data_IF_171776531341
#
_entry.id   IF_171776531341
#
_cell.length_a   1.000
_cell.length_b   1.000
_cell.length_c   1.000
_cell.angle_alpha   90.00
_cell.angle_beta   90.00
_cell.angle_gamma   90.00
#
_symmetry.space_group_name_H-M   'P 1'
#
loop_
_entity.id
_entity.type
_entity.pdbx_description
1 polymer ?
#
# COMPACT_ATOMS: atom_id res chain seq x y z
N UNK A 1 -16.51 4.68 14.94
CA UNK A 1 -15.32 3.96 16.19
C UNK A 1 -15.72 2.55 16.08
N UNK A 2 -14.25 2.10 15.60
CA UNK A 2 -14.18 0.09 15.47
C UNK A 2 -13.03 0.31 15.81
N UNK A 3 -13.44 -0.74 17.30
CA UNK A 3 -12.11 -1.29 18.19
C UNK A 3 -11.50 -2.98 17.36
N UNK A 4 -10.64 -3.15 17.13
CA UNK A 4 -10.09 -4.62 17.11
C UNK A 4 -9.03 -5.08 17.96
N UNK A 5 -9.30 -5.90 18.61
CA UNK A 5 -8.43 -6.61 19.23
C UNK A 5 -8.10 -7.85 18.87
N UNK A 6 -6.34 -8.00 18.89
CA UNK A 6 -5.65 -8.85 18.58
C UNK A 6 -4.96 -9.61 19.30
N UNK A 7 -4.39 -10.72 19.48
CA UNK A 7 -3.03 -11.24 20.69
C UNK A 7 -2.22 -11.75 19.56
N UNK A 8 -1.19 -11.38 20.41
CA UNK A 8 0.53 -11.84 20.02
C UNK A 8 0.90 -12.69 21.14
N UNK A 9 2.26 -13.36 20.46
CA UNK A 9 3.45 -14.16 21.18
C UNK A 9 4.19 -13.14 21.53
N UNK A 10 4.38 -12.31 20.62
CA UNK A 10 5.23 -10.97 20.91
C UNK A 10 5.18 -10.31 22.47
N UNK A 11 6.37 -10.03 22.24
CA UNK A 11 6.63 -8.87 23.55
C UNK A 11 6.74 -7.37 23.30
N UNK A 12 6.33 -7.16 21.95
CA UNK A 12 6.13 -5.94 21.28
C UNK A 12 4.05 -6.04 21.04
N UNK A 13 3.89 -4.31 21.80
CA UNK A 13 2.59 -4.48 21.15
C UNK A 13 2.03 -3.71 20.07
N UNK A 14 1.33 -2.72 19.06
CA UNK A 14 1.28 -2.09 18.71
C UNK A 14 -0.19 -1.80 18.34
N UNK A 15 -0.43 -0.74 18.36
CA UNK A 15 -1.61 0.11 18.84
C UNK A 15 -1.74 0.97 17.01
N UNK A 16 -2.68 0.92 16.20
CA UNK A 16 -3.01 1.81 15.05
C UNK A 16 -4.49 2.50 15.17
N UNK A 17 -4.56 3.81 14.99
CA UNK A 17 -5.31 4.36 14.49
C UNK A 17 -5.55 4.87 12.46
N UNK A 18 -6.57 4.04 12.39
CA UNK A 18 -6.75 4.44 10.75
C UNK A 18 -7.61 5.08 10.76
N UNK A 19 -8.14 5.96 9.62
CA UNK A 19 -9.08 6.30 8.79
C UNK A 19 -9.32 6.30 7.17
N UNK A 20 -10.66 5.92 6.49
CA UNK A 20 -10.88 6.02 5.58
C UNK A 20 -10.81 7.28 4.62
N UNK A 21 -9.51 7.96 4.47
CA UNK A 21 -9.12 9.38 4.17
C UNK A 21 -7.68 9.71 3.70
N UNK A 22 -7.41 8.58 2.52
CA UNK A 22 -6.61 8.49 1.89
C UNK A 22 -6.76 9.62 0.79
N UNK A 23 -5.72 9.81 -0.32
CA UNK A 23 -6.02 10.63 -1.33
C UNK A 23 -7.10 10.81 -2.46
N UNK A 24 -7.50 9.26 -2.52
CA UNK A 24 -8.78 9.64 -2.86
C UNK A 24 -10.14 10.45 -2.58
N UNK A 25 -10.40 11.04 -1.10
CA UNK A 25 -11.63 11.66 -0.63
C UNK A 25 -10.98 13.15 -1.09
N UNK A 26 -9.88 13.67 -1.07
CA UNK A 26 -9.40 14.98 -2.08
C UNK A 26 -10.15 15.11 -3.09
N UNK A 27 -10.61 14.98 -3.99
CA UNK A 27 -10.86 14.94 -5.00
C UNK A 27 -12.98 15.40 -4.61
N UNK A 28 -13.38 14.48 -3.44
CA UNK A 28 -14.58 14.23 -2.89
C UNK A 28 -15.22 15.86 -1.94
N UNK A 29 -13.90 16.40 -1.25
CA UNK A 29 -13.85 17.59 -0.69
C UNK A 29 -13.33 19.13 -1.35
N UNK A 30 -13.16 19.20 -2.52
CA UNK A 30 -12.31 19.97 -3.18
C UNK A 30 -11.21 20.86 -2.32
N UNK A 31 -10.11 19.41 -2.18
CA UNK A 31 -8.58 19.76 -1.51
C UNK A 31 -7.93 20.11 -2.48
N UNK A 32 -7.12 20.30 -2.31
CA UNK A 32 -5.66 20.28 -3.55
C UNK A 32 -4.93 18.99 -2.63
N UNK A 33 -4.59 18.53 -4.24
CA UNK A 33 -3.90 16.76 -4.00
C UNK A 33 -3.16 16.98 -3.30
N UNK A 34 -2.85 15.35 -2.35
CA UNK A 34 -1.29 15.97 -1.32
C UNK A 34 -2.17 16.33 -0.01
N UNK A 35 -3.11 16.90 0.03
CA UNK A 35 -3.61 17.18 1.44
C UNK A 35 -3.70 16.44 2.49
N UNK A 36 -4.36 14.80 2.27
CA UNK A 36 -3.81 13.72 2.89
C UNK A 36 -2.25 13.59 3.80
N UNK A 37 -1.48 13.43 2.80
CA UNK A 37 -0.01 13.22 3.19
C UNK A 37 0.61 14.47 4.22
N UNK A 38 -0.01 15.45 3.59
CA UNK A 38 0.42 16.91 4.78
C UNK A 38 -0.31 16.59 5.80
N UNK A 39 -1.16 15.78 6.01
CA UNK A 39 -1.97 15.76 7.29
C UNK A 39 -0.96 14.65 7.91
N UNK A 40 -0.81 13.56 7.29
CA UNK A 40 0.03 12.72 8.25
C UNK A 40 1.12 13.47 8.75
N UNK A 41 2.38 13.99 8.11
CA UNK A 41 3.36 15.29 8.73
C UNK A 41 2.30 16.03 9.92
N UNK A 42 1.53 16.12 9.78
CA UNK A 42 1.03 17.68 10.70
C UNK A 42 0.87 17.08 11.99
N UNK A 43 0.21 15.76 12.09
CA UNK A 43 -0.26 15.52 13.20
C UNK A 43 1.07 15.27 14.47
N UNK A 44 1.94 14.57 13.82
CA UNK A 44 3.22 15.02 14.46
C UNK A 44 3.74 16.33 15.48
N UNK A 45 3.25 17.36 15.06
CA UNK A 45 3.82 18.79 15.40
C UNK A 45 3.12 19.46 16.28
N UNK A 46 2.05 18.70 16.85
CA UNK A 46 2.07 19.28 18.65
C UNK A 46 0.22 18.48 18.71
N UNK A 47 0.16 19.04 20.16
CA UNK A 47 -1.11 18.95 21.15
C UNK A 47 -0.91 19.50 22.09
N UNK A 48 -2.02 20.30 22.35
CA UNK A 48 -2.66 20.97 23.34
C UNK A 48 -1.68 20.66 25.07
N UNK A 49 -1.24 19.54 24.80
CA UNK A 49 -0.33 18.83 26.02
C UNK A 49 1.03 18.86 25.75
N UNK A 50 1.43 18.48 24.51
CA UNK A 50 3.06 18.31 23.93
C UNK A 50 2.99 18.91 22.40
N UNK A 51 4.23 19.46 22.58
CA UNK A 51 4.79 20.38 21.68
C UNK A 51 5.73 18.95 20.53
N UNK A 52 6.25 19.16 19.66
CA UNK A 52 6.50 17.86 18.42
C UNK A 52 7.50 17.00 19.26
N UNK A 53 8.57 17.92 19.74
CA UNK A 53 9.54 17.25 20.47
C UNK A 53 9.56 16.49 21.81
N UNK A 54 8.49 16.85 22.62
CA UNK A 54 7.97 16.43 23.48
C UNK A 54 7.16 15.03 23.53
N UNK A 55 6.15 14.80 21.68
CA UNK A 55 5.87 13.30 21.51
C UNK A 55 6.72 12.68 21.32
N UNK A 56 7.91 13.02 20.32
CA UNK A 56 8.74 11.93 19.86
C UNK A 56 9.82 11.41 20.70
N UNK A 57 10.14 12.31 22.05
CA UNK A 57 11.07 12.15 23.19
C UNK A 57 10.12 10.77 24.09
N UNK A 58 8.99 11.23 24.71
CA UNK A 58 7.69 10.40 25.46
C UNK A 58 8.08 9.09 25.07
N UNK A 59 7.53 8.98 23.48
CA UNK A 59 7.31 7.71 22.90
C UNK A 59 8.73 7.43 23.10
N UNK A 60 9.99 7.77 22.90
CA UNK A 60 11.50 7.31 22.89
C UNK A 60 11.72 6.72 24.10
N UNK A 61 10.89 7.63 25.14
CA UNK A 61 11.67 7.15 26.70
C UNK A 61 10.77 5.61 27.17
N UNK A 62 9.25 5.34 26.26
CA UNK A 62 8.62 4.27 27.15
C UNK A 62 9.15 3.19 25.78
N UNK A 63 10.45 3.65 24.91
CA UNK A 63 11.02 2.30 23.89
C UNK A 63 10.19 2.41 22.92
N UNK A 64 9.14 2.77 22.55
CA UNK A 64 8.19 3.60 21.44
C UNK A 64 8.91 3.50 20.12
N UNK A 65 8.57 3.11 19.10
CA UNK A 65 8.47 3.62 17.52
C UNK A 65 7.31 3.76 17.30
N UNK A 66 7.68 5.40 16.31
CA UNK A 66 6.07 5.81 16.45
C UNK A 66 6.01 6.10 14.55
N UNK A 67 5.42 5.90 13.88
CA UNK A 67 5.16 5.83 12.31
C UNK A 67 3.56 6.37 11.76
N UNK A 68 3.69 6.76 10.62
CA UNK A 68 2.24 7.36 9.75
C UNK A 68 2.11 6.54 8.54
N UNK A 69 1.56 6.40 7.78
CA UNK A 69 1.41 6.17 5.72
C UNK A 69 0.20 6.67 5.44
N UNK A 70 -0.13 7.21 4.03
CA UNK A 70 -1.11 8.04 3.78
C UNK A 70 -0.84 7.18 2.57
N UNK A 71 -1.88 6.24 2.38
CA UNK A 71 -2.45 5.83 0.88
C UNK A 71 -3.24 6.34 -0.28
N UNK A 72 -4.10 6.10 -1.45
CA UNK A 72 -5.27 6.47 -1.56
C UNK A 72 -6.64 6.43 -1.23
N UNK A 73 -6.57 5.36 -0.30
CA UNK A 73 -7.24 4.93 0.56
C UNK A 73 -7.35 4.68 1.71
N UNK A 74 -6.69 5.25 2.38
CA UNK A 74 -6.47 5.64 3.73
C UNK A 74 -5.52 5.96 4.51
N UNK A 75 -5.12 7.35 5.67
CA UNK A 75 -4.55 7.26 6.68
C UNK A 75 -4.49 6.73 7.65
N UNK A 76 -2.57 6.34 8.42
CA UNK A 76 -2.50 5.52 9.61
C UNK A 76 -1.77 6.25 10.39
N UNK A 77 -1.78 5.80 11.61
CA UNK A 77 -0.92 6.05 12.40
C UNK A 77 -0.71 5.42 13.59
N UNK A 78 0.54 4.88 13.88
CA UNK A 78 0.68 3.86 15.17
C UNK A 78 2.25 3.62 15.64
N UNK A 79 1.58 3.33 16.75
CA UNK A 79 3.37 3.01 17.79
C UNK A 79 3.43 1.53 18.05
N UNK A 80 4.36 0.91 18.05
CA UNK A 80 5.03 -0.43 18.18
C UNK A 80 5.90 -0.10 19.63
N UNK A 81 5.33 -0.85 20.77
CA UNK A 81 6.26 -0.29 22.54
C UNK A 81 6.46 -2.06 23.01
N UNK A 82 7.65 -2.12 23.47
CA UNK A 82 7.27 -2.73 24.84
C UNK A 82 6.04 -2.94 25.25
N UNK A 83 5.04 -4.39 25.31
CA UNK A 83 3.74 -4.43 26.00
C UNK A 83 3.57 -3.74 27.30
N UNK A 84 4.34 -3.79 28.44
CA UNK A 84 4.37 -2.95 29.63
C UNK A 84 4.08 -1.45 29.55
N UNK A 85 4.38 -0.95 28.51
CA UNK A 85 4.36 0.64 27.91
C UNK A 85 3.26 1.05 26.65
N UNK A 86 2.48 -0.29 26.67
CA UNK A 86 1.12 -0.05 25.52
C UNK A 86 0.21 0.94 26.09
N UNK A 87 0.10 1.18 27.52
CA UNK A 87 -1.07 2.46 27.74
C UNK A 87 -1.01 3.69 28.15
N UNK A 88 0.56 3.94 28.75
CA UNK A 88 1.41 5.38 28.02
C UNK A 88 0.93 5.71 26.44
N UNK A 89 0.91 4.86 25.66
CA UNK A 89 1.33 4.91 24.22
C UNK A 89 0.25 5.09 23.59
N UNK A 90 -0.77 4.37 24.10
CA UNK A 90 -2.34 4.84 23.92
C UNK A 90 -2.79 5.92 24.17
N UNK A 91 -2.57 6.71 25.00
CA UNK A 91 -2.60 8.14 25.77
C UNK A 91 -1.78 8.86 24.56
N UNK A 92 -0.79 9.27 24.15
CA UNK A 92 0.10 9.94 23.24
C UNK A 92 -0.60 9.90 22.16
N UNK A 93 -0.92 8.83 21.53
CA UNK A 93 -1.44 8.49 19.76
C UNK A 93 -2.72 9.03 19.95
N UNK A 94 -3.55 8.96 21.12
CA UNK A 94 -4.53 9.54 20.84
C UNK A 94 -4.76 10.63 21.31
N UNK A 95 -3.66 11.65 21.81
CA UNK A 95 -3.72 13.01 22.16
C UNK A 95 -3.55 12.99 20.49
N UNK A 96 -2.46 12.88 20.06
CA UNK A 96 -1.55 13.12 18.35
C UNK A 96 -2.93 13.33 17.37
N UNK A 97 -3.76 12.28 17.56
CA UNK A 97 -4.38 12.02 16.57
C UNK A 97 -6.23 12.96 16.66
N UNK A 98 -6.36 13.19 17.50
CA UNK A 98 -7.66 13.54 18.50
C UNK A 98 -7.64 14.88 18.48
N UNK A 99 -6.56 15.25 19.15
CA UNK A 99 -5.96 17.50 19.61
C UNK A 99 -5.31 17.75 18.97
N UNK A 100 -4.71 17.36 17.67
CA UNK A 100 -3.52 18.35 17.07
C UNK A 100 -4.16 19.83 17.40
N UNK A 101 -2.91 20.70 17.40
CA UNK A 101 -2.92 22.07 16.74
C UNK A 101 -2.69 22.77 15.79
N UNK A 102 -2.05 22.43 15.21
CA UNK A 102 -1.56 22.89 14.00
C UNK A 102 -0.78 23.74 13.65
N UNK A 103 0.51 23.82 14.71
CA UNK A 103 1.35 25.37 14.89
C UNK A 103 1.23 25.46 13.48
N UNK A 104 1.51 27.46 13.04
CA UNK A 104 1.62 27.89 11.85
C UNK A 104 3.45 27.22 11.52
N UNK A 105 4.38 27.72 12.26
CA UNK A 105 5.79 27.89 11.95
C UNK A 105 5.85 25.99 11.98
N UNK A 106 5.99 24.80 12.43
CA UNK A 106 5.73 23.66 12.51
C UNK A 106 5.42 23.39 11.22
N UNK A 107 4.16 23.50 10.91
CA UNK A 107 3.63 23.19 9.48
C UNK A 107 3.86 23.76 8.06
N UNK A 108 5.00 25.16 8.40
CA UNK A 108 5.51 25.67 7.19
C UNK A 108 6.85 24.83 6.92
N UNK A 109 7.06 24.72 8.14
CA UNK A 109 8.78 23.73 8.05
C UNK A 109 8.23 22.31 7.46
N UNK A 110 7.35 21.78 7.62
CA UNK A 110 6.67 20.62 7.44
C UNK A 110 6.11 20.31 5.74
N UNK A 111 5.92 21.69 5.20
CA UNK A 111 5.90 22.04 3.46
C UNK A 111 7.18 22.04 3.07
N UNK A 112 7.75 22.47 3.27
CA UNK A 112 9.31 22.42 3.03
C UNK A 112 9.58 20.81 2.61
N UNK A 113 9.40 20.29 4.19
CA UNK A 113 9.80 18.51 3.90
C UNK A 113 8.83 17.85 3.07
N UNK A 114 7.78 17.80 3.30
CA UNK A 114 6.91 17.66 2.01
C UNK A 114 7.75 17.61 0.36
N UNK A 115 8.01 18.84 -0.06
CA UNK A 115 8.47 19.48 -1.01
C UNK A 115 9.50 18.59 -1.50
N UNK A 116 10.59 18.73 -0.63
CA UNK A 116 12.09 17.91 -0.86
C UNK A 116 11.57 16.08 -1.02
N UNK A 117 10.68 15.52 0.06
CA UNK A 117 10.36 14.31 -0.45
C UNK A 117 9.65 14.30 -1.85
N UNK A 118 9.00 15.13 -2.39
CA UNK A 118 8.20 14.57 -3.91
C UNK A 118 9.23 15.04 -4.69
N UNK A 119 10.31 15.82 -4.66
CA UNK A 119 11.69 16.18 -5.05
C UNK A 119 12.30 14.51 -5.20
N UNK A 120 12.44 14.43 -4.09
CA UNK A 120 13.28 12.92 -3.91
C UNK A 120 12.83 11.85 -4.35
N UNK A 121 11.57 11.99 -4.45
CA UNK A 121 10.80 10.41 -5.17
C UNK A 121 10.47 10.96 -6.41
N UNK A 122 10.32 11.99 -7.16
CA UNK A 122 10.91 11.91 -8.95
C UNK A 122 12.76 11.78 -9.04
N UNK A 123 13.72 11.48 -8.54
CA UNK A 123 15.05 11.31 -8.35
C UNK A 123 14.86 9.65 -8.87
N UNK A 124 13.71 9.08 -7.79
CA UNK A 124 13.77 7.36 -7.45
C UNK A 124 13.06 6.73 -8.67
N UNK A 125 14.12 5.54 -9.73
CA UNK A 125 13.74 5.40 -10.90
C UNK A 125 12.63 4.69 -10.88
N UNK A 126 12.29 4.12 -10.21
CA UNK A 126 10.69 3.02 -9.62
C UNK A 126 9.60 4.23 -9.45
N UNK A 127 9.69 5.28 -8.36
CA UNK A 127 8.46 6.03 -7.92
C UNK A 127 8.40 6.67 -9.66
N UNK A 128 9.47 6.93 -9.89
CA UNK A 128 9.09 7.86 -11.45
C UNK A 128 8.23 7.37 -12.36
N UNK A 129 9.01 5.88 -12.61
CA UNK A 129 7.95 4.80 -13.73
C UNK A 129 6.85 4.66 -12.81
N UNK A 130 6.31 4.31 -11.58
CA UNK A 130 5.08 4.34 -11.16
C UNK A 130 4.24 5.57 -11.32
N UNK A 131 4.93 6.17 -10.84
CA UNK A 131 4.37 7.48 -11.39
C UNK A 131 3.51 8.12 -12.90
N UNK A 132 4.25 7.98 -13.91
CA UNK A 132 4.11 8.02 -15.20
C UNK A 132 3.50 6.79 -15.55
N UNK A 133 3.08 5.76 -14.89
CA UNK A 133 2.90 4.22 -15.30
C UNK A 133 1.19 4.87 -14.69
N UNK A 134 0.98 4.97 -13.70
CA UNK A 134 -0.49 5.03 -12.95
C UNK A 134 -1.03 6.34 -14.05
N UNK A 135 -0.44 7.47 -13.98
CA UNK A 135 -1.16 8.42 -14.57
C UNK A 135 -1.59 8.11 -16.16
N UNK A 136 -0.84 7.00 -16.44
CA UNK A 136 -1.51 6.75 -18.50
C UNK A 136 -2.43 5.28 -18.46
N UNK A 137 -1.99 4.77 -16.95
CA UNK A 137 -3.16 3.40 -16.83
C UNK A 137 -4.58 3.56 -15.99
N UNK A 138 -4.65 4.68 -14.95
CA UNK A 138 -5.95 4.81 -14.66
C UNK A 138 -6.68 5.94 -14.90
N UNK A 139 -7.98 5.73 -14.81
CA UNK A 139 -8.89 7.44 -14.91
C UNK A 139 -9.31 8.22 -13.81
N UNK A 140 -8.88 7.38 -12.75
CA UNK A 140 -9.26 8.38 -11.44
C UNK A 140 -8.59 8.36 -10.61
N UNK A 141 -8.79 8.24 -8.92
CA UNK A 141 -7.88 8.81 -7.90
C UNK A 141 -6.82 8.02 -8.34
N UNK A 142 -6.69 6.67 -8.74
CA UNK A 142 -5.26 5.95 -9.02
C UNK A 142 -4.50 6.86 -9.70
N UNK A 143 -4.59 7.08 -10.57
CA UNK A 143 -3.67 8.16 -11.05
C UNK A 143 -3.18 9.45 -10.99
N UNK A 144 -3.34 9.93 -9.45
CA UNK A 144 -2.75 10.44 -8.77
C UNK A 144 -2.02 10.41 -7.89
N UNK A 145 -1.11 11.23 -7.55
CA UNK A 145 0.29 10.60 -6.39
C UNK A 145 -0.43 11.57 -5.19
N UNK A 146 -0.17 10.36 -4.46
CA UNK A 146 -0.80 10.25 -3.06
C UNK A 146 -0.18 11.52 -2.50
N UNK A 147 1.50 12.29 -2.42
CA UNK A 147 2.35 13.17 -1.74
C UNK A 147 1.81 14.16 -2.80
N UNK A 148 1.00 14.37 -3.47
CA UNK A 148 0.70 15.70 -4.23
C UNK A 148 2.06 16.25 -5.66
N UNK A 149 1.94 17.23 -5.60
CA UNK A 149 2.66 18.06 -6.58
C UNK A 149 3.65 19.48 -6.04
N UNK A 150 4.39 20.04 -6.43
CA UNK A 150 5.17 20.92 -5.46
C UNK A 150 3.59 21.95 -6.21
N UNK A 151 3.62 22.08 -7.45
CA UNK A 151 2.22 23.07 -7.50
C UNK A 151 1.17 23.28 -6.41
N UNK A 152 0.74 21.66 -6.10
CA UNK A 152 -0.45 21.40 -5.07
C UNK A 152 0.62 21.61 -3.77
N UNK A 153 1.49 21.00 -3.45
CA UNK A 153 2.28 21.64 -2.28
C UNK A 153 2.34 22.88 -1.52
N UNK A 154 2.70 24.28 -2.48
CA UNK A 154 2.51 25.35 -2.53
C UNK A 154 1.64 25.95 -2.16
N UNK A 155 0.54 25.12 -2.97
CA UNK A 155 -0.82 25.99 -2.47
C UNK A 155 -1.51 25.98 -0.77
N UNK A 156 -0.81 24.48 0.23
CA UNK A 156 -1.33 24.30 1.02
C UNK A 156 -1.52 25.40 2.10
N UNK A 157 -2.35 25.52 3.06
CA UNK A 157 -2.78 26.24 4.06
C UNK A 157 -2.87 25.38 5.41
N UNK A 158 -2.19 25.96 7.05
CA UNK A 158 -2.61 25.27 7.69
C UNK A 158 -4.31 24.92 8.35
N UNK A 159 -5.08 25.91 7.64
CA UNK A 159 -6.56 25.92 7.10
C UNK A 159 -7.02 24.86 6.56
N UNK A 160 -6.71 24.72 5.91
CA UNK A 160 -6.75 23.36 4.71
C UNK A 160 -6.48 22.25 5.33
N UNK A 161 -5.55 22.05 6.05
CA UNK A 161 -5.17 20.79 6.31
C UNK A 161 -5.99 20.47 7.75
N UNK A 162 -6.28 21.40 8.74
CA UNK A 162 -7.28 21.66 9.86
C UNK A 162 -9.06 20.96 9.48
N UNK A 163 -9.13 21.75 8.54
CA UNK A 163 -10.33 21.40 7.54
C UNK A 163 -10.41 20.10 6.97
N UNK A 164 -9.37 19.29 6.14
CA UNK A 164 -9.47 17.85 6.41
C UNK A 164 -9.57 17.41 7.41
N UNK A 165 -8.51 17.67 8.55
CA UNK A 165 -8.74 16.70 9.48
C UNK A 165 -9.98 16.71 10.21
N UNK A 166 -10.49 17.62 10.40
CA UNK A 166 -12.40 18.15 11.41
C UNK A 166 -13.24 17.46 10.34
N UNK A 167 -12.85 17.27 8.87
CA UNK A 167 -14.55 16.84 7.90
C UNK A 167 -14.02 14.98 8.02
N UNK A 168 -12.52 14.48 8.03
CA UNK A 168 -12.26 13.19 7.85
C UNK A 168 -11.78 12.44 8.95
N UNK A 169 -10.90 12.84 9.99
CA UNK A 169 -10.71 12.29 11.25
C UNK A 169 -10.95 12.42 12.23
N UNK A 170 -12.41 12.04 12.36
CA UNK A 170 -13.33 12.34 13.71
C UNK A 170 -13.32 10.84 14.66
N UNK A 171 -13.33 11.08 15.68
CA UNK A 171 -13.49 9.92 16.70
C UNK A 171 -14.22 8.56 16.34
N UNK A 172 -15.43 9.19 15.33
CA UNK A 172 -16.67 8.11 15.09
C UNK A 172 -16.13 7.77 13.72
N UNK A 173 -14.95 8.05 13.19
CA UNK A 173 -14.93 7.50 11.81
C UNK A 173 -13.30 6.86 12.15
N UNK A 174 -12.86 6.60 12.75
CA UNK A 174 -11.72 5.85 13.55
C UNK A 174 -11.96 4.51 13.45
N UNK A 175 -11.26 3.88 12.97
CA UNK A 175 -10.41 2.12 13.17
C UNK A 175 -9.36 2.27 13.78
N UNK A 176 -9.65 1.83 15.20
CA UNK A 176 -8.37 1.51 16.48
C UNK A 176 -8.02 0.09 16.22
N UNK A 177 -6.93 -0.33 15.85
CA UNK A 177 -7.30 -1.58 16.03
C UNK A 177 -5.21 -1.89 17.08
N UNK A 178 -5.55 -2.74 18.01
CA UNK A 178 -4.43 -3.30 18.82
C UNK A 178 -4.02 -4.54 18.90
N UNK A 179 -3.06 -5.03 18.79
CA UNK A 179 -2.23 -6.25 18.95
C UNK A 179 -1.13 -6.31 19.67
N UNK A 180 -1.72 -6.88 21.15
CA UNK A 180 -1.42 -7.24 22.16
C UNK A 180 -1.03 -8.19 23.82
N UNK A 181 -0.25 -8.32 24.34
CA UNK A 181 -0.61 -10.04 25.05
C UNK A 181 -1.60 -9.20 26.71
N UNK A 182 -2.88 -8.21 26.57
CA UNK A 182 -3.35 -7.91 27.22
C UNK A 182 -4.71 -8.78 26.93
N UNK A 183 -5.32 -9.27 28.29
CA UNK A 183 -6.79 -9.77 28.01
C UNK A 183 -7.60 -8.83 27.25
N UNK A 184 -8.67 -9.21 26.68
CA UNK A 184 -9.02 -8.74 26.10
C UNK A 184 -10.28 -7.62 26.32
N UNK A 185 -10.70 -8.30 28.32
CA UNK A 185 -11.71 -7.28 28.73
C UNK A 185 -10.67 -5.87 29.00
N UNK A 186 -9.15 -6.18 29.30
CA UNK A 186 -8.36 -4.69 29.82
C UNK A 186 -8.11 -3.92 28.40
N UNK A 187 -7.94 -4.30 27.09
CA UNK A 187 -7.56 -3.86 26.09
C UNK A 187 -8.93 -2.99 25.60
N UNK A 188 -9.93 -3.63 26.25
CA UNK A 188 -11.42 -2.99 25.59
C UNK A 188 -11.76 -1.96 26.64
N UNK A 189 -11.32 -1.69 28.09
CA UNK A 189 -10.98 -0.92 28.83
C UNK A 189 -10.44 -0.15 28.71
N UNK A 190 -9.33 0.21 28.30
CA UNK A 190 -8.18 1.12 27.83
C UNK A 190 -8.37 1.69 26.44
N UNK A 191 -8.95 1.03 24.98
CA UNK A 191 -9.18 1.73 24.28
C UNK A 191 -10.57 2.61 24.43
N UNK A 192 -11.32 2.25 25.25
CA UNK A 192 -12.72 3.42 25.25
C UNK A 192 -12.10 4.12 26.12
N UNK A 193 -10.93 4.08 27.45
CA UNK A 193 -10.58 5.26 28.01
C UNK A 193 -10.00 5.79 26.93
N UNK A 194 -9.22 5.97 26.16
CA UNK A 194 -8.21 6.75 25.35
C UNK A 194 -9.01 6.89 23.79
N UNK A 195 -9.78 6.22 23.31
CA UNK A 195 -10.37 6.48 22.01
C UNK A 195 -11.57 6.82 22.03
N UNK A 196 -12.62 6.03 23.08
CA UNK A 196 -14.10 6.52 23.13
C UNK A 196 -14.56 4.88 22.88
N UNK A 197 -15.75 5.22 23.63
CA UNK A 197 -16.37 3.35 23.46
C UNK A 197 -16.93 3.75 21.44
N UNK A 198 -17.45 2.21 21.72
CA UNK A 198 -17.23 1.69 20.29
C UNK A 198 -18.45 1.96 19.74
N UNK A 199 -19.04 2.14 18.51
CA UNK A 199 -20.18 2.32 18.04
C UNK A 199 -20.40 1.39 16.66
N UNK A 200 -20.12 0.84 16.61
CA UNK A 200 -19.84 -0.44 15.45
C UNK A 200 -20.02 0.08 14.09
N UNK A 201 -20.33 1.56 13.79
CA UNK A 201 -20.12 2.45 12.09
C UNK A 201 -19.32 2.70 12.18
N UNK A 202 -18.44 2.25 10.56
CA UNK A 202 -17.90 3.72 10.15
C UNK A 202 -18.82 3.97 9.01
N UNK A 203 -19.27 5.68 9.35
CA UNK A 203 -20.42 5.90 8.91
C UNK A 203 -20.25 6.94 7.76
N UNK A 204 -18.54 6.56 7.02
CA UNK A 204 -18.70 7.28 5.34
C UNK A 204 -18.18 6.02 4.42
N UNK A 205 -18.94 5.92 3.52
CA UNK A 205 -18.95 5.39 2.47
C UNK A 205 -18.49 6.65 1.03
N UNK A 206 -17.76 6.47 0.66
CA UNK A 206 -17.76 7.14 -0.77
C UNK A 206 -17.68 6.03 -1.66
N UNK A 207 -18.55 6.55 -2.64
CA UNK A 207 -18.51 6.27 -4.32
C UNK A 207 -18.07 6.50 -4.65
N UNK A 208 -16.72 5.62 -5.71
CA UNK A 208 -16.14 6.29 -6.31
C UNK A 208 -16.38 5.34 -7.64
N UNK A 209 -15.91 6.16 -8.70
CA UNK A 209 -16.07 5.23 -9.80
C UNK A 209 -15.10 4.19 -10.10
N UNK A 210 -15.58 2.85 -10.61
CA UNK A 210 -14.55 1.59 -10.84
C UNK A 210 -13.73 2.45 -11.61
N UNK A 211 -12.46 2.31 -12.13
CA UNK A 211 -11.74 2.64 -12.54
C UNK A 211 -12.12 1.86 -14.10
N UNK A 212 -12.36 3.17 -15.01
CA UNK A 212 -11.90 2.40 -16.14
C UNK A 212 -10.06 2.86 -16.68
N UNK A 213 -9.89 2.04 -17.57
CA UNK A 213 -8.48 2.09 -17.69
C UNK A 213 -8.58 2.87 -19.03
N UNK A 214 -7.17 3.75 -19.02
CA UNK A 214 -7.19 4.10 -20.35
C UNK A 214 -6.40 3.62 -21.94
N UNK A 215 -6.66 4.18 -23.39
CA UNK A 215 -6.67 2.95 -24.06
C UNK A 215 -5.51 3.27 -24.71
N UNK A 216 -4.36 4.26 -23.73
CA UNK A 216 -2.50 3.95 -24.20
C UNK A 216 -2.10 2.36 -24.19
N UNK A 217 -1.45 2.14 -25.02
CA UNK A 217 -0.89 0.68 -24.90
C UNK A 217 0.77 0.88 -24.83
N UNK A 218 1.54 1.82 -25.60
CA UNK A 218 2.79 2.04 -25.07
C UNK A 218 3.03 3.38 -24.88
N UNK A 219 3.73 3.12 -23.65
CA UNK A 219 4.53 4.46 -22.71
C UNK A 219 5.80 4.54 -23.23
N UNK A 220 6.73 5.29 -23.98
CA UNK A 220 8.29 5.36 -23.80
C UNK A 220 8.38 6.58 -23.31
N UNK A 221 9.08 6.60 -22.25
CA UNK A 221 9.81 7.36 -21.33
C UNK A 221 11.56 7.53 -21.29
N UNK A 222 11.98 8.90 -20.64
CA UNK A 222 13.73 8.51 -20.43
C UNK A 222 13.31 9.73 -19.02
N UNK A 223 14.75 8.77 -18.26
CA UNK A 223 14.92 9.11 -17.01
C UNK A 223 16.75 9.43 -16.59
N UNK A 224 17.07 10.77 -16.43
CA UNK A 224 18.78 10.77 -16.39
C UNK A 224 18.82 9.88 -15.05
N UNK A 225 19.85 9.52 -15.38
CA UNK A 225 20.93 9.10 -14.00
C UNK A 225 20.06 7.61 -13.87
N UNK A 226 20.20 6.60 -15.03
CA UNK A 226 19.43 5.50 -14.61
C UNK A 226 20.84 4.20 -15.50
N UNK A 227 20.89 3.28 -15.63
CA UNK A 227 21.88 2.26 -16.88
C UNK A 227 21.13 1.34 -17.40
N UNK A 228 20.09 1.00 -16.67
CA UNK A 228 18.84 -0.05 -17.76
C UNK A 228 17.52 0.64 -17.38
N UNK A 229 17.60 -0.40 -18.58
CA UNK A 229 16.22 -0.19 -19.38
C UNK A 229 15.21 -0.54 -18.25
N UNK A 230 14.17 -0.74 -17.66
CA UNK A 230 12.99 -0.75 -17.80
C UNK A 230 11.34 -0.62 -17.97
N UNK A 231 11.51 -2.36 -17.97
CA UNK A 231 9.92 -2.73 -18.60
C UNK A 231 8.74 -2.59 -17.60
N UNK A 232 7.41 -2.02 -17.71
CA UNK A 232 6.56 -2.07 -16.70
C UNK A 232 5.35 -2.76 -17.85
N UNK A 233 5.03 -3.81 -17.50
CA UNK A 233 3.60 -4.27 -18.56
C UNK A 233 2.66 -4.68 -17.32
N UNK A 234 1.18 -3.46 -17.12
CA UNK A 234 0.66 -3.69 -16.25
C UNK A 234 -1.17 -4.07 -17.09
N UNK A 235 -1.97 -4.52 -16.80
CA UNK A 235 -2.88 -5.31 -17.43
C UNK A 235 -4.09 -5.21 -16.49
N UNK A 236 -5.51 -4.69 -16.39
CA UNK A 236 -6.44 -4.56 -15.70
C UNK A 236 -6.87 -5.86 -14.99
N UNK A 237 -7.20 -5.66 -13.58
CA UNK A 237 -6.94 -7.24 -12.53
C UNK A 237 -8.20 -6.79 -11.49
N UNK A 238 -8.47 -7.74 -11.12
CA UNK A 238 -9.73 -8.07 -10.19
C UNK A 238 -9.22 -6.59 -8.89
N UNK A 239 -9.99 -6.26 -8.32
CA UNK A 239 -10.08 -5.85 -6.66
C UNK A 239 -10.41 -6.35 -5.79
N UNK A 240 -10.03 -5.80 -4.73
CA UNK A 240 -9.72 -5.91 -3.80
C UNK A 240 -10.80 -7.45 -3.08
N UNK A 241 -11.99 -7.21 -3.68
CA UNK A 241 -13.38 -7.78 -2.94
C UNK A 241 -13.36 -9.08 -3.79
N UNK A 242 -12.55 -9.54 -4.85
CA UNK A 242 -12.64 -10.74 -5.85
C UNK A 242 -12.92 -11.86 -5.48
N UNK A 243 -13.65 -12.56 -5.54
CA UNK A 243 -13.87 -14.06 -5.65
C UNK A 243 -12.26 -14.83 -5.88
N UNK A 244 -11.62 -14.41 -6.90
CA UNK A 244 -10.23 -14.66 -7.67
C UNK A 244 -9.22 -14.42 -7.05
N UNK A 245 -9.57 -13.84 -5.39
CA UNK A 245 -8.42 -13.12 -4.82
C UNK A 245 -7.08 -14.05 -4.30
N UNK A 246 -7.63 -15.16 -3.74
CA UNK A 246 -7.12 -16.55 -3.59
C UNK A 246 -6.07 -17.19 -5.12
N UNK A 247 -6.66 -17.58 -6.07
CA UNK A 247 -5.96 -17.57 -7.56
C UNK A 247 -5.39 -16.32 -8.22
N UNK A 248 -5.50 -15.42 -8.23
CA UNK A 248 -4.35 -14.38 -8.62
C UNK A 248 -3.13 -14.16 -7.96
N UNK A 249 -3.40 -14.54 -6.13
CA UNK A 249 -1.99 -14.20 -5.14
C UNK A 249 -1.55 -15.47 -5.98
N UNK A 250 -2.23 -16.68 -6.26
CA UNK A 250 -1.29 -18.37 -6.43
C UNK A 250 -0.85 -17.83 -7.89
N UNK A 251 -1.35 -17.39 -8.64
CA UNK A 251 -1.03 -16.94 -10.14
C UNK A 251 0.43 -16.21 -9.89
N UNK A 252 0.14 -14.99 -9.35
CA UNK A 252 1.60 -14.16 -9.49
C UNK A 252 2.79 -14.83 -8.72
N UNK A 253 2.38 -15.78 -7.59
CA UNK A 253 3.36 -16.31 -7.58
C UNK A 253 4.37 -17.39 -7.68
N UNK A 254 3.27 -18.13 -8.65
CA UNK A 254 3.82 -19.11 -9.39
C UNK A 254 4.88 -18.05 -10.90
N UNK A 255 4.81 -16.81 -11.14
CA UNK A 255 4.79 -16.46 -12.51
C UNK A 255 6.03 -15.37 -11.98
N UNK A 256 6.02 -14.98 -10.82
CA UNK A 256 6.87 -13.89 -10.51
C UNK A 256 7.39 -13.95 -8.76
N UNK A 257 7.17 -14.31 -8.32
CA UNK A 257 7.75 -14.63 -6.38
C UNK A 257 8.60 -15.58 -6.68
N UNK A 258 10.18 -15.07 -6.62
CA UNK A 258 11.27 -15.74 -5.91
C UNK A 258 12.37 -16.12 -7.09
N UNK A 259 12.87 -16.47 -6.79
CA UNK A 259 14.07 -17.22 -8.02
C UNK A 259 13.65 -18.60 -8.62
N UNK A 260 12.63 -19.34 -7.95
CA UNK A 260 12.03 -20.33 -8.81
C UNK A 260 10.70 -20.33 -9.26
N UNK A 261 10.37 -18.83 -9.84
CA UNK A 261 9.04 -18.92 -10.29
C UNK A 261 9.24 -18.80 -12.16
N UNK A 262 8.22 -18.83 -12.68
CA UNK A 262 8.32 -18.74 -14.15
C UNK A 262 9.59 -18.00 -14.65
N UNK A 263 9.08 -16.53 -14.63
CA UNK A 263 9.44 -15.79 -15.39
C UNK A 263 11.13 -15.54 -14.96
N UNK A 264 11.46 -15.80 -13.34
CA UNK A 264 12.77 -15.75 -13.33
C UNK A 264 13.53 -16.92 -14.13
N UNK A 265 12.72 -18.22 -13.81
CA UNK A 265 13.63 -19.22 -14.36
C UNK A 265 14.05 -18.65 -15.93
N UNK A 266 12.91 -18.35 -16.77
CA UNK A 266 12.92 -18.51 -18.57
C UNK A 266 13.43 -17.17 -18.46
N UNK A 267 13.33 -16.23 -18.32
CA UNK A 267 13.93 -14.84 -18.78
C UNK A 267 15.44 -14.85 -18.06
N UNK A 268 15.59 -15.00 -16.86
CA UNK A 268 17.29 -14.80 -16.31
C UNK A 268 17.91 -15.68 -16.28
N UNK A 269 17.17 -17.02 -15.63
CA UNK A 269 18.46 -18.17 -15.51
C UNK A 269 18.79 -19.28 -17.04
N UNK A 270 17.47 -18.77 -17.40
CA UNK A 270 18.20 -19.79 -19.28
C UNK A 270 18.86 -18.75 -19.92
N UNK A 271 17.81 -17.25 -20.39
CA UNK A 271 18.55 -16.70 -21.47
C UNK A 271 19.73 -15.39 -20.76
N UNK A 272 19.35 -15.37 -19.63
CA UNK A 272 19.84 -14.21 -19.21
C UNK A 272 20.00 -12.97 -19.52
N UNK A 273 18.46 -12.60 -20.45
CA UNK A 273 18.15 -11.58 -20.69
C UNK A 273 17.52 -10.21 -19.80
N UNK A 274 17.40 -10.27 -18.43
CA UNK A 274 17.01 -9.42 -17.51
C UNK A 274 17.68 -9.36 -16.06
N UNK A 275 18.41 -8.59 -16.11
CA UNK A 275 18.60 -8.18 -13.86
C UNK A 275 17.65 -8.76 -12.94
N UNK A 276 16.67 -7.95 -12.93
CA UNK A 276 15.88 -8.70 -12.21
C UNK A 276 14.13 -8.66 -13.28
N UNK A 277 13.51 -9.64 -12.57
CA UNK A 277 12.23 -9.49 -13.75
C UNK A 277 10.89 -9.75 -11.46
N UNK A 278 9.92 -9.15 -11.99
CA UNK A 278 8.64 -9.83 -10.86
C UNK A 278 7.47 -9.74 -11.87
N UNK A 279 6.34 -10.53 -11.11
CA UNK A 279 5.10 -10.29 -11.15
C UNK A 279 4.37 -10.13 -9.80
N UNK A 280 3.29 -9.09 -9.82
CA UNK A 280 2.51 -8.68 -8.90
C UNK A 280 0.92 -8.19 -9.13
N UNK A 281 0.48 -8.59 -8.29
CA UNK A 281 -0.94 -7.94 -8.34
C UNK A 281 -1.42 -7.13 -7.30
N UNK A 282 -1.72 -5.53 -7.90
CA UNK A 282 -1.92 -4.40 -6.62
C UNK A 282 -3.47 -4.27 -6.77
N UNK A 283 -3.81 -4.29 -5.68
CA UNK A 283 -5.39 -4.43 -5.30
C UNK A 283 -5.65 -3.19 -4.72
N UNK A 284 -6.82 -2.40 -5.37
CA UNK A 284 -8.24 -1.74 -4.39
C UNK A 284 -9.70 -1.56 -4.34
N UNK A 285 -10.30 -0.88 -3.60
CA UNK A 285 -11.66 -0.97 -3.46
C UNK A 285 -12.27 -0.76 -4.54
N UNK A 286 -11.44 -0.21 -6.24
CA UNK A 286 -12.12 0.77 -7.35
C UNK A 286 -11.38 0.46 -8.71
N UNK A 287 -10.32 -0.65 -8.24
CA UNK A 287 -9.62 -1.04 -9.26
C UNK A 287 -8.31 -1.92 -9.15
N UNK A 288 -7.87 -3.06 -10.18
CA UNK A 288 -6.57 -3.98 -9.62
C UNK A 288 -6.11 -3.88 -10.53
N UNK A 289 -4.78 -4.02 -10.43
CA UNK A 289 -3.53 -3.68 -11.64
C UNK A 289 -2.39 -5.55 -11.29
N UNK A 290 -2.88 -6.08 -12.52
CA UNK A 290 -1.14 -7.29 -12.63
C UNK A 290 -0.64 -6.51 -13.13
N UNK A 291 0.45 -6.44 -12.79
CA UNK A 291 2.13 -5.97 -12.98
C UNK A 291 3.28 -6.73 -13.50
N UNK A 292 3.73 -6.72 -14.40
CA UNK A 292 4.94 -7.11 -14.73
C UNK A 292 6.27 -6.79 -14.87
N UNK A 293 7.29 -6.42 -14.18
CA UNK A 293 8.35 -5.44 -13.59
C UNK A 293 9.24 -5.88 -14.28
N UNK A 294 10.31 -5.50 -15.21
CA UNK A 294 11.74 -6.25 -15.17
C UNK A 294 12.41 -4.68 -15.66
N UNK A 295 14.00 -5.14 -15.55
CA UNK A 295 15.72 -4.33 -16.05
C UNK A 295 16.19 -5.00 -16.10
N UNK A 296 16.88 -4.21 -17.43
CA UNK A 296 17.28 -4.80 -18.85
C UNK A 296 18.30 -4.02 -19.40
N UNK A 297 19.34 -4.41 -19.89
CA UNK A 297 20.19 -3.62 -21.18
C UNK A 297 18.91 -3.45 -22.55
N UNK A 298 19.37 -2.36 -23.38
CA UNK A 298 18.41 -1.63 -24.00
C UNK A 298 18.47 -3.14 -25.09
N UNK A 299 19.72 -3.72 -25.26
CA UNK A 299 19.79 -4.94 -26.60
C UNK A 299 18.98 -6.02 -26.19
N UNK A 300 18.24 -6.48 -25.09
CA UNK A 300 17.72 -7.36 -24.60
C UNK A 300 16.35 -7.33 -24.33
N UNK A 301 15.84 -5.89 -24.79
CA UNK A 301 14.24 -5.61 -23.98
C UNK A 301 13.08 -6.37 -25.11
N UNK A 302 13.40 -6.31 -26.14
CA UNK A 302 12.73 -6.71 -27.14
C UNK A 302 12.45 -8.57 -27.16
N UNK A 303 13.83 -9.03 -26.74
CA UNK A 303 13.92 -10.16 -26.20
C UNK A 303 13.30 -10.80 -25.21
N UNK A 304 13.62 -9.94 -24.04
CA UNK A 304 12.48 -9.99 -22.46
C UNK A 304 11.26 -10.35 -22.99
N UNK A 305 10.66 -9.19 -23.35
CA UNK A 305 8.96 -8.52 -23.99
C UNK A 305 8.78 -10.28 -24.37
N UNK A 306 9.29 -10.43 -24.94
CA UNK A 306 8.55 -11.66 -26.51
C UNK A 306 8.58 -13.27 -25.39
N UNK A 307 10.24 -13.01 -24.53
CA UNK A 307 9.80 -14.32 -23.40
C UNK A 307 9.06 -13.96 -22.45
N UNK A 308 8.42 -13.10 -21.80
CA UNK A 308 7.19 -12.87 -21.33
C UNK A 308 6.22 -13.03 -21.76
N UNK A 309 5.83 -12.61 -22.87
CA UNK A 309 4.75 -12.88 -23.57
C UNK A 309 4.57 -14.21 -23.77
N UNK A 310 5.73 -15.15 -24.22
CA UNK A 310 5.41 -16.44 -24.72
C UNK A 310 4.98 -17.13 -23.52
N UNK A 311 5.55 -16.96 -22.14
CA UNK A 311 4.95 -17.48 -20.43
C UNK A 311 3.87 -17.05 -19.86
N UNK A 312 3.22 -15.64 -20.64
CA UNK A 312 2.28 -15.75 -20.49
C UNK A 312 0.74 -16.03 -20.90
N UNK A 313 1.19 -16.55 -22.45
CA UNK A 313 0.54 -17.13 -23.64
C UNK A 313 0.44 -18.71 -23.03
N UNK A 314 1.76 -19.46 -22.43
CA UNK A 314 1.91 -20.45 -21.99
C UNK A 314 1.19 -20.79 -20.57
N UNK A 315 0.98 -20.16 -19.55
CA UNK A 315 -0.07 -20.15 -18.32
C UNK A 315 -1.32 -20.23 -18.85
N UNK A 316 -1.84 -19.15 -19.86
CA UNK A 316 -3.40 -19.49 -20.25
C UNK A 316 -3.69 -20.21 -20.82
N UNK A 317 -2.81 -21.49 -21.80
CA UNK A 317 -2.85 -22.24 -22.33
C UNK A 317 -2.87 -23.46 -21.29
N UNK A 318 -1.53 -23.62 -20.64
CA UNK A 318 -1.23 -24.68 -20.29
C UNK A 318 -1.44 -24.83 -18.72
N UNK A 319 -2.85 -25.77 -18.18
CA UNK A 319 -2.64 -25.80 -16.19
C UNK A 319 -1.33 -25.69 -15.77
N UNK A 320 -0.94 -24.88 -15.02
CA UNK A 320 0.57 -25.03 -13.84
C UNK A 320 0.58 -26.43 -13.26
N UNK A 321 1.61 -27.24 -12.83
CA UNK A 321 2.15 -28.36 -12.49
C UNK A 321 0.91 -28.26 -11.34
N UNK A 322 0.74 -29.42 -10.40
CA UNK A 322 0.86 -29.58 -9.15
C UNK A 322 1.19 -29.36 -8.18
N UNK A 323 2.78 -29.80 -8.45
CA UNK A 323 3.92 -28.99 -7.87
C UNK A 323 4.22 -27.20 -7.64
N UNK A 324 3.95 -26.83 -8.78
CA UNK A 324 3.89 -24.77 -9.16
C UNK A 324 2.98 -24.80 -8.04
N UNK A 325 2.00 -25.19 -7.90
CA UNK A 325 0.42 -24.67 -7.15
C UNK A 325 0.85 -25.20 -5.75
N UNK A 326 1.35 -26.19 -5.45
CA UNK A 326 1.77 -26.83 -3.81
C UNK A 326 3.02 -25.66 -3.41
N UNK A 327 3.91 -25.47 -4.13
CA UNK A 327 5.36 -24.37 -4.08
C UNK A 327 4.27 -23.06 -3.85
N UNK A 328 3.69 -22.67 -4.45
CA UNK A 328 3.29 -21.29 -4.58
C UNK A 328 2.82 -21.00 -3.12
N UNK A 329 1.73 -22.10 -2.69
CA UNK A 329 0.87 -21.99 -1.45
C UNK A 329 2.02 -22.23 -0.12
N UNK A 330 2.82 -23.18 -0.32
CA UNK A 330 4.29 -23.25 0.74
C UNK A 330 5.02 -22.04 0.88
N UNK A 331 4.70 -21.09 -0.11
CA UNK A 331 5.19 -20.05 0.06
C UNK A 331 4.75 -18.33 0.54
N UNK A 332 3.72 -18.48 0.34
CA UNK A 332 2.70 -18.08 0.78
C UNK A 332 2.37 -18.12 2.22
N UNK A 333 2.29 -19.32 2.51
CA UNK A 333 2.17 -19.82 4.00
C UNK A 333 3.00 -19.37 4.87
N UNK A 334 4.38 -19.82 4.45
CA UNK A 334 5.36 -19.11 4.73
C UNK A 334 5.81 -17.34 4.90
N UNK A 335 5.37 -16.86 3.95
CA UNK A 335 5.30 -15.07 4.05
C UNK A 335 3.91 -14.79 5.15
N UNK A 336 3.14 -15.88 5.19
CA UNK A 336 2.06 -15.45 6.18
C UNK A 336 1.97 -15.84 7.76
N UNK A 337 2.94 -16.50 8.08
CA UNK A 337 3.59 -16.81 9.13
C UNK A 337 4.26 -16.32 9.68
N UNK A 338 5.82 -15.58 9.07
CA UNK A 338 6.46 -14.39 9.31
C UNK A 338 5.42 -13.16 9.55
N UNK A 339 4.49 -13.23 8.92
CA UNK A 339 3.83 -11.81 9.26
C UNK A 339 2.53 -11.53 10.79
N UNK A 340 2.43 -12.70 10.70
CA UNK A 340 1.79 -12.83 12.05
C UNK A 340 2.50 -13.05 12.89
N UNK A 341 3.62 -13.16 12.89
CA UNK A 341 4.77 -13.20 14.19
C UNK A 341 5.10 -11.60 14.53
N UNK A 342 4.98 -10.34 14.00
CA UNK A 342 5.32 -9.37 14.31
C UNK A 342 3.65 -8.62 14.52
N UNK A 343 3.55 -7.83 15.36
CA UNK A 343 2.28 -7.17 16.34
C UNK A 343 2.16 -5.98 15.24
N UNK A 344 2.85 -5.13 14.61
CA UNK A 344 2.31 -4.62 13.55
C UNK A 344 1.63 -5.21 12.32
N UNK A 345 2.40 -6.00 11.76
CA UNK A 345 1.33 -6.66 10.75
C UNK A 345 -0.60 -7.10 11.59
N UNK A 346 -0.45 -7.68 12.28
CA UNK A 346 -1.68 -8.34 12.73
C UNK A 346 -2.27 -7.13 12.90
N UNK A 347 -1.90 -5.99 13.95
CA UNK A 347 -2.82 -4.96 13.82
C UNK A 347 -3.01 -4.27 12.54
N UNK A 348 -2.51 -3.80 11.69
CA UNK A 348 -2.56 -3.58 10.09
C UNK A 348 -3.82 -4.40 9.27
N UNK A 349 -3.42 -5.87 9.42
CA UNK A 349 -4.48 -6.49 8.76
C UNK A 349 -5.73 -6.28 9.72
N UNK A 350 -5.75 -5.94 10.84
CA UNK A 350 -7.08 -5.55 11.97
C UNK A 350 -7.62 -4.60 11.16
N UNK A 351 -6.63 -3.76 10.84
CA UNK A 351 -7.01 -2.15 10.05
C UNK A 351 -7.79 -2.33 8.14
N UNK A 352 -7.10 -3.01 8.08
CA UNK A 352 -7.15 -3.13 6.22
C UNK A 352 -8.75 -4.46 6.75
N UNK A 353 -8.80 -5.10 7.09
CA UNK A 353 -10.55 -5.81 7.23
C UNK A 353 -11.30 -4.93 7.64
N UNK A 354 -11.46 -3.57 8.17
CA UNK A 354 -12.62 -3.07 8.24
C UNK A 354 -12.37 -1.66 7.34
N UNK A 355 -11.30 -1.32 6.91
CA UNK A 355 -11.46 -0.21 5.57
C UNK A 355 -11.99 -0.67 4.40
N UNK A 356 -10.83 -1.72 3.69
CA UNK A 356 -11.03 -1.98 3.13
C UNK A 356 -11.62 -3.77 2.93
N UNK A 357 -12.01 -3.92 3.73
CA UNK A 357 -13.44 -5.66 3.77
C UNK A 357 -12.27 -6.61 3.10
N UNK A 358 -11.37 -7.11 3.66
CA UNK A 358 -9.94 -7.89 3.53
C UNK A 358 -10.86 -8.71 4.44
N UNK A 359 -10.42 -10.28 3.83
CA UNK A 359 -10.92 -11.64 4.56
C UNK A 359 -9.91 -12.00 5.68
N UNK A 360 -10.69 -12.37 7.23
CA UNK A 360 -9.98 -12.60 8.51
C UNK A 360 -8.24 -13.11 7.56
N UNK A 361 -7.42 -13.60 8.64
CA UNK A 361 -6.33 -14.18 8.12
C UNK A 361 -6.94 -15.60 8.32
N UNK A 362 -7.39 -16.74 8.97
CA UNK A 362 -7.98 -17.48 8.26
C UNK A 362 -8.31 -17.92 7.29
N UNK A 363 -9.63 -16.83 6.84
CA UNK A 363 -10.09 -17.21 6.03
C UNK A 363 -9.24 -16.79 4.52
N UNK A 364 -8.49 -16.05 4.70
CA UNK A 364 -7.27 -15.75 3.93
C UNK A 364 -6.51 -16.95 3.18
N UNK A 365 -6.05 -18.02 4.81
CA UNK A 365 -4.97 -18.78 4.48
C UNK A 365 -6.19 -20.12 4.05
N UNK A 366 -7.78 -19.94 4.12
CA UNK A 366 -8.78 -21.19 3.93
C UNK A 366 -8.92 -20.75 2.28
N UNK A 367 -8.98 -19.98 1.20
CA UNK A 367 -8.96 -19.47 0.07
C UNK A 367 -7.89 -19.86 -0.72
N UNK A 368 -6.45 -19.61 0.06
CA UNK A 368 -5.24 -19.84 -0.93
C UNK A 368 -4.81 -21.02 -0.47
N UNK A 369 -5.43 -22.12 0.41
CA UNK A 369 -5.26 -23.56 0.55
C UNK A 369 -6.12 -24.37 -0.76
N UNK A 370 -7.08 -23.86 -0.78
CA UNK A 370 -8.43 -24.73 -1.66
C UNK A 370 -8.17 -24.36 -3.04
N UNK A 371 -7.39 -23.43 -3.74
CA UNK A 371 -7.31 -22.85 -4.92
C UNK A 371 -6.65 -23.86 -5.63
N UNK A 372 -7.09 -24.40 -7.04
CA UNK A 372 -6.68 -25.94 -7.78
C UNK A 372 -5.93 -25.04 -9.23
N UNK A 373 -5.70 -25.80 -9.40
CA UNK A 373 -5.04 -26.02 -10.85
C UNK A 373 -5.78 -24.97 -11.87
N UNK A 374 -6.77 -25.22 -11.65
CA UNK A 374 -7.87 -24.56 -13.00
C UNK A 374 -8.40 -23.32 -12.40
N UNK A 375 -8.51 -23.48 -10.97
CA UNK A 375 -8.66 -21.70 -10.54
C UNK A 375 -7.36 -21.36 -11.02
N UNK A 376 -6.28 -21.23 -10.87
CA UNK A 376 -4.57 -20.67 -11.52
C UNK A 376 -5.16 -20.11 -13.08
N UNK A 377 -5.58 -21.24 -13.70
CA UNK A 377 -5.98 -21.24 -15.63
C UNK A 377 -6.97 -20.12 -15.23
N UNK A 378 -8.02 -20.33 -15.31
CA UNK A 378 -9.32 -19.09 -15.08
C UNK A 378 -8.84 -17.90 -15.01
N UNK A 379 -7.98 -17.81 -13.57
CA UNK A 379 -7.04 -16.98 -12.93
C UNK A 379 -6.69 -15.93 -14.52
N UNK A 380 -5.62 -16.86 -15.18
CA UNK A 380 -4.93 -16.30 -15.80
C UNK A 380 -5.31 -15.92 -17.46
N UNK A 381 -6.20 -16.43 -17.36
CA UNK A 381 -7.66 -15.74 -18.74
C UNK A 381 -7.99 -14.75 -18.37
N UNK A 382 -8.49 -14.57 -16.91
CA UNK A 382 -9.50 -13.46 -16.12
C UNK A 382 -8.27 -12.30 -16.51
N UNK A 383 -7.36 -12.29 -16.20
CA UNK A 383 -6.56 -10.85 -16.08
C UNK A 383 -5.30 -10.50 -16.97
N UNK A 384 -4.80 -11.73 -17.78
CA UNK A 384 -3.91 -11.30 -19.11
C UNK A 384 -4.40 -11.47 -20.29
N UNK A 385 -4.86 -10.30 -20.61
CA UNK A 385 -5.25 -9.43 -21.91
C UNK A 385 -4.70 -8.73 -22.12
N UNK A 386 -3.87 -8.91 -23.32
CA UNK A 386 -2.75 -8.25 -23.92
C UNK A 386 -3.14 -6.49 -24.75
N UNK A 387 -4.75 -6.84 -25.11
CA UNK A 387 -5.34 -5.86 -25.60
C UNK A 387 -5.71 -4.52 -24.88
N UNK A 388 -5.30 -4.91 -23.58
CA UNK A 388 -5.55 -4.12 -22.85
C UNK A 388 -4.86 -3.98 -21.88
N UNK A 389 -3.51 -4.09 -22.16
CA UNK A 389 -2.17 -4.22 -21.57
C UNK A 389 -1.43 -2.59 -21.92
N UNK A 390 -0.93 -2.00 -20.66
CA UNK A 390 -0.06 -0.50 -21.12
C UNK A 390 0.96 -1.12 -20.46
N UNK A 391 2.08 -1.00 -22.10
CA UNK A 391 3.63 -1.03 -21.78
C UNK A 391 4.18 0.49 -21.46
N UNK A 392 4.98 0.22 -20.64
CA UNK A 392 5.42 1.33 -20.18
C UNK A 392 7.39 0.77 -20.31
N UNK A 393 8.24 1.57 -21.14
CA UNK A 393 9.78 1.77 -21.38
C UNK A 393 10.63 2.88 -20.66
N UNK A 394 10.91 2.72 -19.85
CA UNK A 394 11.99 3.94 -19.50
C UNK A 394 13.29 3.68 -19.31
N UNK A 395 13.72 4.61 -20.65
CA UNK A 395 15.45 4.37 -20.94
C UNK A 395 15.98 4.96 -20.14
N UNK A 396 17.51 5.37 -20.24
CA UNK A 396 18.20 6.34 -19.69
C UNK A 396 18.83 6.81 -20.77
N UNK A 397 18.66 7.99 -19.74
CA UNK A 397 19.16 9.15 -21.03
C UNK A 397 20.47 9.42 -21.53
N UNK A 398 20.40 9.25 -22.66
CA UNK A 398 22.32 9.44 -23.24
C UNK A 398 22.89 10.42 -22.81
N UNK A 399 24.39 10.09 -21.91
CA UNK A 399 25.10 11.36 -21.73
C UNK A 399 25.66 12.28 -22.65
N UNK A 400 25.21 12.67 -23.69
CA UNK A 400 25.59 13.10 -25.08
C UNK A 400 24.67 14.42 -25.50
N UNK A 401 23.31 14.75 -24.85
CA UNK A 401 22.98 15.34 -24.65
C UNK A 401 22.48 16.37 -23.28
#
# INVERSE_FOLDING_TARGET
LIHIISKTHSRLATIIVAFNAGSRVETTGKYNMGIAHMLEHSLFKGTDKRDAHQIQREIAFLGGHSNAFTSHESVAYYITVPHENLEPCMEILSDMVFNPIFPEDEFLKEKEVVKEEEISSKDDPTMYIWRNFSENFFDNYLATPVIGTQETISKFTCDEVRRFHSQFCQRKDAVVSVCSLLKKNRAKVLLNKYFGKQNGKIKRSYKFRVSDYLDERLLEITKAGIEHTYVWMGMPAENTASEWEGAIQVLMTILGRGMDCRLFSEVREKLGLVYGISASWNDWQHGGLSLIELSTREDNVMSAIETVDKELDRIKMYMPTEEEVQRAKNKMRSSFYSAIEDSYSIAYWGVKRKLVSTPTIEEYMTKIESVTRTDVLNAANLIFDKDKRLMLICRGQDKSE
#
